data_IF_321925651850
#
_entry.id   IF_321925651850
#
_cell.length_a   1.000
_cell.length_b   1.000
_cell.length_c   1.000
_cell.angle_alpha   90.00
_cell.angle_beta   90.00
_cell.angle_gamma   90.00
#
_symmetry.space_group_name_H-M   'P 1'
#
loop_
_entity.id
_entity.type
_entity.pdbx_description
1 polymer ?
#
# COMPACT_ATOMS: atom_id res chain seq x y z
N UNK A 1 16.66 46.98 -40.79
CA UNK A 1 16.15 47.30 -39.42
C UNK A 1 15.14 46.00 -39.08
N UNK A 2 15.52 45.16 -38.45
CA UNK A 2 14.39 43.33 -38.04
C UNK A 2 13.65 44.63 -37.10
N UNK A 3 12.23 43.88 -37.59
CA UNK A 3 11.27 44.31 -36.74
C UNK A 3 11.65 42.63 -35.44
N UNK A 4 11.32 43.50 -34.42
CA UNK A 4 11.27 42.27 -33.44
C UNK A 4 9.52 42.37 -33.12
N UNK A 5 9.15 41.11 -34.05
CA UNK A 5 7.78 40.49 -33.96
C UNK A 5 7.60 40.11 -32.61
N UNK A 6 6.88 40.82 -31.57
CA UNK A 6 6.64 40.75 -30.85
C UNK A 6 5.19 39.57 -30.61
N UNK A 7 5.95 37.89 -30.49
CA UNK A 7 5.37 37.38 -30.24
C UNK A 7 4.21 37.07 -28.92
N UNK A 8 2.87 37.17 -29.40
CA UNK A 8 2.27 36.96 -28.00
C UNK A 8 1.92 35.96 -27.25
N UNK A 9 1.54 35.08 -26.04
CA UNK A 9 1.29 33.94 -25.37
C UNK A 9 0.15 33.59 -26.34
N UNK A 10 -0.80 34.02 -26.82
CA UNK A 10 -1.97 33.07 -27.31
C UNK A 10 -1.38 33.07 -28.76
N UNK A 11 -0.16 33.69 -29.42
CA UNK A 11 -0.13 33.29 -30.82
C UNK A 11 1.09 32.13 -31.01
N UNK A 12 1.52 32.08 -29.46
CA UNK A 12 2.64 30.74 -28.97
C UNK A 12 1.86 29.73 -28.69
N UNK A 13 0.17 30.09 -28.14
CA UNK A 13 -0.26 28.78 -27.77
C UNK A 13 -0.61 28.05 -29.15
N UNK A 14 -1.74 28.83 -29.53
CA UNK A 14 -1.83 28.62 -31.24
C UNK A 14 -1.43 27.83 -31.83
N UNK A 15 0.29 28.22 -32.11
CA UNK A 15 1.47 27.72 -33.10
C UNK A 15 1.47 26.26 -32.14
N UNK A 16 1.53 26.47 -30.64
CA UNK A 16 2.02 24.83 -30.29
C UNK A 16 1.05 23.90 -29.99
N UNK A 17 -0.36 24.31 -30.79
CA UNK A 17 -1.40 23.56 -30.43
C UNK A 17 -1.59 23.23 -31.80
N UNK A 18 -1.32 24.19 -32.84
CA UNK A 18 -1.05 23.44 -34.22
C UNK A 18 -0.42 22.15 -34.64
N UNK A 19 0.78 22.36 -33.90
CA UNK A 19 1.82 21.46 -33.94
C UNK A 19 1.45 20.11 -33.16
N UNK A 20 0.83 20.39 -32.23
CA UNK A 20 0.48 18.82 -31.23
C UNK A 20 -0.80 18.49 -32.24
N UNK A 21 -1.65 19.08 -32.93
CA UNK A 21 -2.52 18.70 -33.35
C UNK A 21 -2.01 17.99 -35.25
N UNK A 22 -0.97 18.34 -35.01
CA UNK A 22 -0.04 17.71 -37.02
C UNK A 22 0.06 16.30 -36.43
N UNK A 23 1.34 16.55 -35.23
CA UNK A 23 1.60 15.19 -34.50
C UNK A 23 0.30 14.24 -34.07
N UNK A 24 -0.44 14.48 -33.53
CA UNK A 24 -1.21 13.43 -33.45
C UNK A 24 -2.18 12.91 -34.60
N UNK A 25 -2.26 13.83 -35.24
CA UNK A 25 -2.85 13.37 -37.08
C UNK A 25 -2.17 11.92 -37.71
N UNK A 26 -0.54 12.58 -37.66
CA UNK A 26 0.54 11.95 -38.10
C UNK A 26 0.73 10.35 -37.11
N UNK A 27 0.91 10.47 -35.87
CA UNK A 27 0.17 9.25 -35.28
C UNK A 27 -0.59 8.58 -35.15
N UNK A 28 -1.59 9.17 -35.76
CA UNK A 28 -3.46 8.44 -35.59
C UNK A 28 -2.87 7.61 -37.19
N UNK A 29 -2.42 8.14 -38.04
CA UNK A 29 -2.67 7.89 -39.07
C UNK A 29 -0.99 6.62 -39.66
N UNK A 30 -0.09 6.60 -38.88
CA UNK A 30 0.46 5.74 -38.71
C UNK A 30 -0.16 4.15 -38.01
N UNK A 31 -0.68 4.53 -36.86
CA UNK A 31 -1.27 3.22 -35.94
C UNK A 31 -2.73 2.76 -36.29
N UNK A 32 -3.35 3.43 -37.25
CA UNK A 32 -4.58 3.62 -37.13
C UNK A 32 -5.23 2.20 -37.54
N UNK A 33 -4.37 1.34 -38.23
CA UNK A 33 -4.77 -0.10 -38.99
C UNK A 33 -4.26 -1.08 -37.77
N UNK A 34 -3.39 -0.70 -36.75
CA UNK A 34 -2.98 -1.87 -35.43
C UNK A 34 -4.40 -1.58 -34.26
N UNK A 35 -4.49 0.26 -34.33
CA UNK A 35 -5.24 0.35 -33.12
C UNK A 35 -6.93 -0.11 -33.71
N UNK A 36 -7.54 0.15 -34.57
CA UNK A 36 -8.62 -0.60 -35.51
C UNK A 36 -8.90 -2.17 -34.83
N UNK A 37 -7.88 -2.53 -35.16
CA UNK A 37 -7.38 -4.10 -34.65
C UNK A 37 -7.69 -4.65 -33.47
N UNK A 38 -7.00 -3.94 -32.25
CA UNK A 38 -7.15 -4.21 -31.18
C UNK A 38 -8.54 -4.13 -30.27
N UNK A 39 -9.25 -2.66 -31.27
CA UNK A 39 -10.28 -2.21 -30.89
C UNK A 39 -11.60 -2.94 -31.16
N UNK A 40 -11.55 -4.26 -32.28
CA UNK A 40 -12.28 -4.81 -32.88
C UNK A 40 -11.86 -5.93 -32.19
N UNK A 41 -11.07 -6.45 -31.51
CA UNK A 41 -10.65 -7.85 -30.74
C UNK A 41 -10.98 -8.14 -29.55
N UNK A 42 -10.47 -6.77 -28.60
CA UNK A 42 -10.39 -6.36 -27.41
C UNK A 42 -11.40 -4.76 -26.55
N UNK A 43 -11.64 -4.33 -27.46
CA UNK A 43 -12.27 -3.05 -27.10
C UNK A 43 -12.89 -2.84 -26.12
N UNK A 44 -14.38 -3.45 -25.70
CA UNK A 44 -14.55 -3.46 -24.58
C UNK A 44 -13.80 -4.03 -23.03
N UNK A 45 -13.28 -4.71 -23.25
CA UNK A 45 -11.86 -5.48 -21.98
C UNK A 45 -11.21 -3.85 -21.81
N UNK A 46 -10.40 -3.71 -23.14
CA UNK A 46 -9.53 -2.37 -22.89
C UNK A 46 -10.13 -1.38 -22.21
N UNK A 47 -11.45 -1.09 -21.81
CA UNK A 47 -11.95 0.04 -21.49
C UNK A 47 -11.77 0.01 -19.78
N UNK A 48 -11.20 -0.94 -19.16
CA UNK A 48 -10.37 -1.26 -18.09
C UNK A 48 -9.36 -1.24 -17.95
N UNK A 49 -8.63 0.33 -17.36
CA UNK A 49 -7.04 0.60 -17.39
C UNK A 49 -6.20 -0.72 -16.95
N UNK A 50 -6.76 -1.41 -16.30
CA UNK A 50 -6.19 -2.74 -15.19
C UNK A 50 -5.96 -3.94 -16.94
N UNK A 51 -6.51 -4.46 -17.45
CA UNK A 51 -6.69 -4.86 -18.47
C UNK A 51 -6.07 -4.69 -19.89
N UNK A 52 -6.02 -3.18 -19.94
CA UNK A 52 -5.04 -2.33 -20.98
C UNK A 52 -3.58 -2.98 -20.72
N UNK A 53 -3.45 -2.74 -19.31
CA UNK A 53 -1.90 -2.72 -19.17
C UNK A 53 -1.14 -4.55 -18.96
N UNK A 54 -2.66 -5.42 -19.23
CA UNK A 54 -2.41 -6.67 -19.48
C UNK A 54 -1.96 -7.18 -20.54
N UNK A 55 -3.56 -6.65 -21.33
CA UNK A 55 -3.18 -6.57 -23.13
C UNK A 55 -2.31 -6.27 -24.02
N UNK A 56 -2.02 -5.11 -23.82
CA UNK A 56 -1.54 -3.93 -24.24
C UNK A 56 0.18 -3.81 -23.98
N UNK A 57 0.95 -4.76 -24.87
CA UNK A 57 2.46 -5.22 -24.78
C UNK A 57 3.34 -4.30 -25.14
N UNK A 58 2.65 -3.08 -25.75
CA UNK A 58 3.59 -2.17 -26.55
C UNK A 58 5.13 -1.17 -26.19
N UNK A 59 5.81 -0.97 -26.89
CA UNK A 59 7.21 -0.18 -26.35
C UNK A 59 6.77 1.29 -26.78
N UNK A 60 6.04 1.46 -27.73
CA UNK A 60 5.72 2.74 -28.20
C UNK A 60 4.77 3.22 -27.25
N UNK A 61 4.98 4.08 -26.62
CA UNK A 61 3.91 5.35 -25.69
C UNK A 61 3.30 5.81 -26.44
N UNK A 62 3.33 6.64 -27.72
CA UNK A 62 2.77 7.15 -28.70
C UNK A 62 1.65 6.62 -29.37
N UNK A 63 1.98 4.72 -29.51
CA UNK A 63 0.65 3.66 -30.09
C UNK A 63 -0.10 3.82 -28.75
N UNK A 64 0.43 3.58 -27.77
CA UNK A 64 -0.53 3.75 -26.66
C UNK A 64 -1.75 4.44 -26.41
N UNK A 65 -0.74 5.58 -26.37
CA UNK A 65 -1.95 7.08 -26.19
C UNK A 65 -2.74 7.38 -27.33
N UNK A 66 -2.53 6.95 -28.56
CA UNK A 66 -3.41 6.77 -29.96
C UNK A 66 -4.71 5.82 -29.62
N UNK A 67 -4.10 4.43 -29.07
CA UNK A 67 -4.85 3.12 -28.47
C UNK A 67 -6.11 3.73 -27.70
N UNK A 68 -5.62 4.47 -26.28
CA UNK A 68 -6.36 5.53 -25.68
C UNK A 68 -7.54 6.36 -25.75
N UNK A 69 -7.02 7.03 -26.70
CA UNK A 69 -7.70 7.87 -27.17
C UNK A 69 -8.73 7.80 -28.20
N UNK A 70 -8.61 7.05 -28.81
CA UNK A 70 -9.66 5.81 -29.35
C UNK A 70 -10.82 5.33 -29.09
N UNK A 71 -10.35 4.26 -28.14
CA UNK A 71 -10.94 3.31 -27.09
C UNK A 71 -11.72 4.63 -25.98
N UNK A 72 -11.35 5.88 -25.93
CA UNK A 72 -12.57 6.56 -24.79
C UNK A 72 -13.67 7.00 -26.06
N UNK A 73 -12.85 7.65 -27.11
CA UNK A 73 -13.80 8.53 -28.03
C UNK A 73 -14.96 7.29 -28.27
N UNK A 74 -14.41 5.89 -28.35
CA UNK A 74 -15.65 4.65 -28.83
C UNK A 74 -16.32 4.81 -27.55
N UNK A 75 -16.07 4.67 -26.12
CA UNK A 75 -16.47 4.56 -25.16
C UNK A 75 -17.57 5.94 -25.16
N UNK A 76 -17.52 7.21 -25.90
CA UNK A 76 -18.40 8.22 -25.51
C UNK A 76 -19.43 8.24 -26.67
N UNK A 77 -18.92 7.62 -27.39
CA UNK A 77 -20.04 7.64 -28.77
C UNK A 77 -20.89 6.05 -28.10
N UNK A 78 -20.52 4.81 -27.47
CA UNK A 78 -21.42 3.51 -27.06
C UNK A 78 -22.46 4.32 -26.40
N UNK A 79 -21.59 4.61 -25.00
CA UNK A 79 -22.44 4.86 -24.33
C UNK A 79 -22.93 6.42 -24.08
N UNK A 80 -23.20 7.16 -25.10
CA UNK A 80 -23.71 8.98 -24.84
C UNK A 80 -23.36 9.59 -24.16
N UNK A 81 -21.56 9.06 -23.26
CA UNK A 81 -21.29 10.04 -22.29
C UNK A 81 -20.43 11.14 -22.74
N UNK A 82 -21.02 12.66 -22.65
CA UNK A 82 -19.67 13.67 -23.08
C UNK A 82 -18.94 13.92 -22.00
N UNK A 83 -17.45 13.62 -22.25
CA UNK A 83 -16.22 13.61 -21.65
C UNK A 83 -15.50 15.24 -21.72
N UNK A 84 -15.45 16.43 -20.75
CA UNK A 84 -14.45 17.29 -21.34
C UNK A 84 -13.21 16.83 -21.37
N UNK A 85 -12.63 17.59 -21.62
CA UNK A 85 -11.09 17.76 -22.25
C UNK A 85 -10.04 17.72 -20.77
N UNK A 86 -10.59 17.36 -19.82
CA UNK A 86 -9.90 17.60 -18.63
C UNK A 86 -10.01 16.08 -18.31
N UNK A 87 -10.75 15.63 -18.40
CA UNK A 87 -11.56 14.80 -17.95
C UNK A 87 -10.73 13.39 -19.08
N UNK A 88 -10.89 13.34 -20.18
CA UNK A 88 -10.26 12.95 -21.30
C UNK A 88 -8.81 12.58 -20.69
N UNK A 89 -8.26 14.04 -20.42
CA UNK A 89 -6.32 13.95 -20.17
C UNK A 89 -6.43 13.19 -18.72
N UNK A 90 -7.32 13.35 -17.28
CA UNK A 90 -7.11 12.45 -16.45
C UNK A 90 -7.32 11.06 -16.75
N UNK A 91 -8.43 10.44 -17.71
CA UNK A 91 -8.54 9.41 -18.07
C UNK A 91 -7.19 8.56 -18.79
N UNK A 92 -6.67 9.42 -20.00
CA UNK A 92 -5.21 8.90 -20.36
C UNK A 92 -4.23 8.87 -19.51
N UNK A 93 -4.12 9.68 -18.58
CA UNK A 93 -3.27 9.84 -17.46
C UNK A 93 -3.15 8.71 -16.95
N UNK A 94 -4.42 8.10 -15.96
CA UNK A 94 -5.07 6.89 -15.44
C UNK A 94 -4.59 5.99 -16.25
N UNK A 95 -4.31 5.62 -17.84
CA UNK A 95 -4.30 4.17 -18.56
C UNK A 95 -2.50 4.91 -18.55
N UNK A 96 -2.10 5.98 -18.86
CA UNK A 96 -0.64 5.25 -18.86
C UNK A 96 0.32 5.17 -17.27
N UNK A 97 -0.32 6.00 -16.94
CA UNK A 97 0.32 5.42 -15.42
C UNK A 97 -0.09 4.40 -14.46
N UNK A 98 -1.23 3.63 -14.59
CA UNK A 98 -1.97 2.75 -13.88
C UNK A 98 -1.06 2.02 -12.75
N UNK A 99 0.27 1.10 -13.78
CA UNK A 99 1.34 0.70 -12.82
C UNK A 99 1.58 1.13 -12.03
N UNK A 100 2.28 2.49 -12.03
CA UNK A 100 2.76 2.87 -11.17
C UNK A 100 2.06 3.71 -10.22
N UNK A 101 0.88 3.42 -10.37
CA UNK A 101 -0.15 4.25 -9.03
C UNK A 101 -0.57 3.21 -8.64
N UNK A 102 -0.68 1.95 -9.11
CA UNK A 102 -1.19 0.60 -8.68
C UNK A 102 -0.17 0.13 -7.49
N UNK A 103 1.32 0.64 -7.46
CA UNK A 103 2.74 0.29 -7.06
C UNK A 103 2.20 0.93 -5.91
N UNK A 104 2.45 2.37 -5.88
CA UNK A 104 2.55 3.30 -4.72
C UNK A 104 1.20 3.13 -3.93
N UNK A 105 0.02 2.88 -4.53
CA UNK A 105 -1.00 2.39 -3.37
C UNK A 105 -0.61 1.42 -2.69
N UNK A 106 -0.60 0.30 -3.82
CA UNK A 106 0.06 -1.30 -2.78
C UNK A 106 0.58 -1.15 -1.84
N UNK A 107 2.10 -0.20 -1.80
CA UNK A 107 3.01 -0.04 -1.00
C UNK A 107 2.28 0.46 0.13
N UNK A 108 1.35 1.47 0.07
CA UNK A 108 0.61 2.15 1.21
C UNK A 108 -0.19 1.44 1.99
N UNK A 109 -0.77 0.26 1.39
CA UNK A 109 -1.57 -0.53 2.07
C UNK A 109 -1.19 -1.36 2.91
N UNK A 110 0.09 -2.17 2.42
CA UNK A 110 0.63 -2.54 2.84
C UNK A 110 1.46 -2.82 4.29
N UNK A 111 1.97 -1.47 4.15
CA UNK A 111 2.63 -0.77 4.90
C UNK A 111 1.74 -0.72 6.37
N UNK A 112 0.33 -0.10 6.50
CA UNK A 112 -1.03 0.60 7.65
C UNK A 112 -1.78 -0.73 7.94
N UNK A 113 -1.84 -1.50 6.50
CA UNK A 113 -3.50 -2.60 6.82
C UNK A 113 -3.22 -3.72 6.86
N UNK A 114 -1.63 -4.24 6.26
CA UNK A 114 -0.85 -5.22 5.86
C UNK A 114 -1.38 -6.11 4.64
N UNK A 115 -0.81 -7.54 4.26
CA UNK A 115 -1.07 -8.19 3.13
C UNK A 115 -2.50 -8.64 2.63
N UNK A 116 -3.57 -8.20 3.42
CA UNK A 116 -5.23 -9.20 3.44
C UNK A 116 -5.49 -8.47 2.49
N UNK A 117 -6.28 -8.99 1.16
CA UNK A 117 -6.78 -8.31 0.21
C UNK A 117 -6.16 -7.25 -0.12
N UNK A 118 -4.64 -6.74 -0.01
CA UNK A 118 -3.98 -5.58 -0.64
C UNK A 118 -3.98 -4.89 -2.12
N UNK A 119 -4.23 -6.22 -2.99
CA UNK A 119 -4.72 -6.14 -4.28
C UNK A 119 -5.84 -5.57 -4.77
N UNK A 120 -6.76 -6.24 -4.16
CA UNK A 120 -8.31 -5.76 -3.97
C UNK A 120 -8.70 -4.35 -3.74
N UNK A 121 -8.20 -4.15 -2.59
CA UNK A 121 -8.34 -2.81 -2.09
C UNK A 121 -7.11 -1.75 -3.09
N UNK A 122 -6.51 -2.20 -4.04
CA UNK A 122 -5.84 -1.15 -4.68
C UNK A 122 -6.41 -1.13 -5.82
N UNK A 123 -7.31 -2.34 -6.39
CA UNK A 123 -8.20 -2.13 -7.50
C UNK A 123 -9.43 -1.27 -6.89
N UNK A 124 -10.00 -1.34 -6.08
CA UNK A 124 -11.05 -0.70 -5.13
C UNK A 124 -10.91 1.01 -5.58
N UNK A 125 -9.92 1.29 -5.15
CA UNK A 125 -9.27 2.45 -5.28
C UNK A 125 -9.47 2.80 -6.43
N UNK A 126 -8.45 2.65 -7.55
CA UNK A 126 -8.06 2.90 -8.61
C UNK A 126 -9.49 2.78 -9.57
N UNK A 127 -10.49 2.02 -9.30
CA UNK A 127 -11.60 1.64 -10.20
C UNK A 127 -12.81 3.29 -9.58
N UNK A 128 -12.66 3.77 -8.08
CA UNK A 128 -13.44 4.77 -7.84
C UNK A 128 -12.63 6.00 -7.86
N UNK A 129 -11.46 6.35 -8.38
CA UNK A 129 -10.68 7.26 -9.09
C UNK A 129 -11.20 7.41 -10.44
N UNK A 130 -10.99 6.48 -11.33
CA UNK A 130 -11.84 6.19 -12.82
C UNK A 130 -13.48 6.70 -12.23
N UNK A 131 -13.91 6.53 -12.10
CA UNK A 131 -15.34 6.77 -11.71
C UNK A 131 -15.37 8.20 -11.30
N UNK A 132 -14.69 8.59 -10.23
CA UNK A 132 -14.34 9.98 -9.95
C UNK A 132 -14.31 11.24 -11.21
N UNK A 133 -13.63 10.73 -12.13
CA UNK A 133 -13.00 10.95 -13.54
C UNK A 133 -14.65 11.23 -14.08
N UNK A 134 -15.12 10.44 -14.16
CA UNK A 134 -16.39 10.07 -15.48
C UNK A 134 -17.30 11.04 -15.00
N UNK A 135 -17.49 10.91 -13.78
CA UNK A 135 -18.83 11.77 -13.09
C UNK A 135 -19.15 12.80 -12.42
N UNK A 136 -17.56 13.58 -12.06
CA UNK A 136 -16.87 14.51 -11.58
C UNK A 136 -17.73 14.36 -10.01
N UNK A 137 -17.60 13.89 -9.41
CA UNK A 137 -17.97 13.03 -8.21
C UNK A 137 -16.75 12.64 -7.66
N UNK A 138 -16.81 12.50 -5.87
CA UNK A 138 -15.86 11.72 -5.32
C UNK A 138 -16.95 10.94 -4.33
N UNK A 139 -16.72 9.80 -4.82
CA UNK A 139 -17.13 8.45 -4.56
C UNK A 139 -17.03 8.30 -2.75
N UNK A 140 -18.15 7.59 -1.83
CA UNK A 140 -17.36 7.42 -0.67
C UNK A 140 -17.00 6.11 -0.15
N UNK A 141 -16.62 5.58 0.79
CA UNK A 141 -16.16 4.50 1.19
C UNK A 141 -17.55 3.69 1.82
N UNK A 142 -18.45 5.09 2.28
CA UNK A 142 -19.62 4.46 3.33
C UNK A 142 -20.57 3.76 1.93
N UNK A 143 -20.63 4.02 1.00
CA UNK A 143 -21.26 3.88 -0.38
C UNK A 143 -21.19 2.44 -0.64
N UNK A 144 -19.59 1.89 -0.42
CA UNK A 144 -19.28 0.56 -0.88
C UNK A 144 -18.07 -0.04 0.05
N UNK A 145 -18.56 -0.43 1.24
CA UNK A 145 -17.94 -1.08 2.12
C UNK A 145 -17.92 -2.70 2.22
N UNK A 146 -16.70 -2.96 2.00
CA UNK A 146 -16.64 -4.28 1.74
C UNK A 146 -15.12 -4.98 2.45
N UNK A 147 -14.21 -6.03 1.98
CA UNK A 147 -13.27 -6.32 2.66
C UNK A 147 -12.60 -5.68 1.54
N UNK A 148 -12.44 -5.19 0.30
CA UNK A 148 -11.60 -4.79 -0.81
C UNK A 148 -11.54 -2.86 -0.52
N UNK A 149 -12.34 -2.42 0.90
CA UNK A 149 -12.54 -0.99 1.00
C UNK A 149 -11.21 -1.02 2.11
N UNK A 150 -10.25 0.29 1.83
CA UNK A 150 -9.20 0.29 2.48
C UNK A 150 -10.25 0.41 3.92
N UNK A 151 -9.28 0.08 5.09
CA UNK A 151 -10.02 -0.01 6.59
C UNK A 151 -9.68 1.81 7.41
N UNK A 152 -8.70 2.16 6.32
CA UNK A 152 -8.00 3.28 7.10
C UNK A 152 -8.06 4.53 6.55
N UNK A 153 -8.00 5.61 6.90
CA UNK A 153 -7.64 6.91 5.98
C UNK A 153 -9.20 7.02 5.55
N UNK A 154 -9.69 8.27 5.00
CA UNK A 154 -10.72 8.88 3.96
C UNK A 154 -10.54 8.10 2.49
N UNK A 155 -11.91 8.00 1.87
CA UNK A 155 -11.56 7.99 0.54
C UNK A 155 -10.76 9.12 -0.67
N UNK A 156 -11.41 10.40 0.64
CA UNK A 156 -10.97 11.41 -0.35
C UNK A 156 -9.49 11.52 -0.17
N UNK A 157 -8.93 11.41 0.93
CA UNK A 157 -7.20 11.40 1.13
C UNK A 157 -6.87 10.08 0.13
N UNK A 158 -7.06 9.28 -0.27
CA UNK A 158 -6.96 7.79 -1.07
C UNK A 158 -6.65 8.60 -2.56
N UNK A 159 -7.80 9.64 -2.72
CA UNK A 159 -8.27 9.70 -3.97
C UNK A 159 -7.45 10.81 -5.11
N UNK A 160 -6.93 11.68 -3.70
CA UNK A 160 -6.26 12.90 -4.00
C UNK A 160 -4.81 12.61 -3.93
N UNK A 161 -4.02 11.53 -3.13
CA UNK A 161 -3.29 10.83 -3.72
C UNK A 161 -2.84 9.90 -4.37
N UNK A 162 -4.03 9.24 -5.04
CA UNK A 162 -4.11 8.74 -6.38
C UNK A 162 -3.83 9.72 -7.67
N UNK A 163 -4.50 10.68 -7.45
CA UNK A 163 -4.75 11.85 -8.54
C UNK A 163 -3.45 12.62 -8.91
N UNK A 164 -2.47 12.84 -7.71
CA UNK A 164 -1.41 13.37 -7.58
C UNK A 164 0.11 12.63 -7.95
N UNK A 165 -0.12 11.35 -8.46
CA UNK A 165 0.94 10.36 -8.96
C UNK A 165 1.34 11.13 -10.02
N UNK A 166 0.61 11.34 -11.34
CA UNK A 166 0.56 11.42 -12.54
C UNK A 166 1.51 12.65 -12.17
N UNK A 167 1.15 14.00 -11.46
CA UNK A 167 1.45 15.05 -11.49
C UNK A 167 3.10 15.04 -11.27
N UNK A 168 3.70 14.23 -10.25
CA UNK A 168 4.73 13.50 -9.74
C UNK A 168 5.58 13.15 -11.07
N UNK A 169 5.21 12.58 -11.78
CA UNK A 169 5.86 11.94 -13.13
C UNK A 169 6.28 12.82 -14.01
N UNK A 170 5.32 14.17 -13.87
CA UNK A 170 5.71 15.23 -14.76
C UNK A 170 6.43 16.03 -13.97
N UNK A 171 7.36 16.28 -13.05
CA UNK A 171 7.57 16.83 -12.11
C UNK A 171 6.98 17.75 -11.40
N UNK A 172 5.84 17.91 -11.29
CA UNK A 172 5.22 18.99 -10.33
C UNK A 172 4.95 17.93 -8.59
N UNK A 173 6.11 18.02 -8.07
CA UNK A 173 6.23 17.15 -6.95
C UNK A 173 5.71 17.82 -5.95
N UNK A 174 5.65 19.32 -5.67
CA UNK A 174 4.39 19.35 -4.45
C UNK A 174 3.59 18.97 -4.24
N UNK A 175 2.31 18.71 -5.17
CA UNK A 175 1.53 18.42 -5.12
C UNK A 175 1.46 16.80 -4.38
N UNK A 176 1.92 15.92 -4.91
CA UNK A 176 2.23 14.80 -4.56
C UNK A 176 2.36 14.44 -3.18
N UNK A 177 3.63 15.18 -2.76
CA UNK A 177 4.37 15.18 -1.58
C UNK A 177 3.33 15.41 -0.29
N UNK A 178 2.49 16.68 -0.96
CA UNK A 178 1.40 17.10 -0.22
C UNK A 178 0.32 16.16 0.00
N UNK A 179 -0.02 15.74 -0.92
CA UNK A 179 -1.36 14.55 -0.86
C UNK A 179 -0.94 13.58 -0.05
N UNK A 180 0.13 12.58 -0.50
CA UNK A 180 0.91 11.84 0.36
C UNK A 180 1.01 12.25 1.26
N UNK A 181 1.68 12.88 1.92
CA UNK A 181 1.80 13.55 3.84
C UNK A 181 0.46 13.86 4.42
N UNK A 182 -0.34 14.24 3.69
CA UNK A 182 -1.97 13.83 4.16
C UNK A 182 -2.63 12.42 4.60
N UNK A 183 -2.53 11.77 4.11
CA UNK A 183 -2.82 10.39 3.69
C UNK A 183 -2.04 10.02 4.76
N UNK A 184 -0.65 9.86 4.98
CA UNK A 184 -0.19 9.13 5.73
C UNK A 184 -0.41 9.63 7.43
N UNK A 185 -0.17 10.61 7.07
CA UNK A 185 -0.63 11.74 8.93
C UNK A 185 -2.08 11.05 9.11
N UNK A 186 -2.74 11.22 7.96
CA UNK A 186 -4.30 10.01 8.82
C UNK A 186 -4.35 8.33 9.03
N UNK A 187 -3.59 7.82 8.21
CA UNK A 187 -2.85 6.29 8.46
C UNK A 187 -2.34 6.06 9.26
N UNK A 188 -1.29 7.02 10.24
CA UNK A 188 -0.17 6.91 11.13
C UNK A 188 -1.41 7.12 12.55
N UNK A 189 -1.97 8.16 12.50
CA UNK A 189 -2.84 8.52 13.85
C UNK A 189 -3.99 7.20 14.08
N UNK A 190 -4.53 6.38 12.67
CA UNK A 190 -5.48 5.69 13.23
C UNK A 190 -4.76 4.89 13.55
N UNK A 191 -3.52 3.90 12.89
CA UNK A 191 -2.47 2.96 13.16
C UNK A 191 -2.43 3.28 15.24
N UNK A 192 -2.09 4.22 15.23
CA UNK A 192 -2.20 4.96 16.54
C UNK A 192 -2.71 4.70 17.66
N UNK A 193 -4.17 5.11 17.01
CA UNK A 193 -5.39 5.08 17.67
C UNK A 193 -6.09 3.53 18.43
N UNK A 194 -5.84 2.36 17.14
CA UNK A 194 -6.00 1.03 17.17
C UNK A 194 -4.81 0.53 17.99
N UNK A 195 -3.78 0.82 18.04
CA UNK A 195 -2.50 -0.17 19.07
C UNK A 195 -2.79 0.53 20.36
N UNK A 196 -3.11 1.51 21.05
CA UNK A 196 -4.04 2.14 22.27
C UNK A 196 -5.20 1.36 22.65
N UNK A 197 -5.79 1.30 21.59
CA UNK A 197 -7.45 0.86 22.34
C UNK A 197 -6.50 -0.57 22.05
N UNK A 198 -6.30 -1.43 21.55
CA UNK A 198 -5.96 -2.78 21.74
C UNK A 198 -5.03 -3.07 22.90
N UNK A 199 -4.15 -1.91 23.19
CA UNK A 199 -3.41 -2.00 24.34
C UNK A 199 -4.33 -2.26 25.56
N UNK A 200 -5.09 -0.97 25.74
CA UNK A 200 -6.22 -1.39 26.54
C UNK A 200 -7.61 -2.37 26.43
N UNK A 201 -7.81 -3.37 25.56
CA UNK A 201 -8.54 -4.05 25.77
C UNK A 201 -7.60 -5.04 26.15
N UNK A 202 -6.45 -5.42 26.18
CA UNK A 202 -5.22 -6.44 26.53
C UNK A 202 -5.32 -6.27 28.37
N UNK A 203 -4.95 -5.08 28.37
CA UNK A 203 -4.66 -4.53 29.87
C UNK A 203 -5.83 -5.03 31.18
N UNK A 204 -6.85 -4.58 29.81
CA UNK A 204 -8.68 -4.41 31.04
C UNK A 204 -9.05 -5.71 30.94
N UNK A 205 -8.75 -6.82 30.12
CA UNK A 205 -9.20 -8.22 29.70
C UNK A 205 -8.80 -8.89 31.11
N UNK A 206 -10.40 -9.34 31.74
CA UNK A 206 -10.15 -10.18 32.75
C UNK A 206 -9.35 -11.63 32.39
N UNK A 207 -9.39 -11.73 31.31
CA UNK A 207 -8.58 -12.69 30.61
C UNK A 207 -6.73 -12.86 31.27
N UNK A 208 -6.47 -11.84 30.47
CA UNK A 208 -5.26 -11.58 31.10
C UNK A 208 -5.19 -11.01 32.76
N UNK A 209 -5.79 -9.94 33.36
CA UNK A 209 -5.75 -9.80 34.59
C UNK A 209 -5.88 -10.86 35.66
N UNK A 210 -6.86 -12.01 35.11
CA UNK A 210 -7.11 -12.97 35.75
C UNK A 210 -5.70 -13.90 35.36
N UNK A 211 -5.20 -14.31 34.08
CA UNK A 211 -3.42 -14.70 33.99
C UNK A 211 -2.02 -14.25 35.06
N UNK A 212 -2.41 -12.55 35.35
CA UNK A 212 -1.43 -11.40 35.96
C UNK A 212 -1.72 -11.91 37.77
N UNK A 213 -3.39 -12.16 37.74
CA UNK A 213 -3.10 -12.81 39.33
C UNK A 213 -2.79 -13.94 39.54
N UNK A 214 -2.83 -14.61 38.53
CA UNK A 214 -2.52 -16.61 39.24
C UNK A 214 -0.61 -16.15 38.57
N UNK A 215 0.01 -15.37 38.03
CA UNK A 215 1.26 -15.43 38.13
C UNK A 215 1.32 -14.83 39.66
N UNK A 216 1.38 -13.53 40.01
CA UNK A 216 1.01 -12.92 41.64
C UNK A 216 1.33 -13.64 42.68
N UNK A 217 0.37 -15.09 42.34
CA UNK A 217 -0.12 -16.12 43.36
C UNK A 217 0.85 -17.09 42.96
N UNK A 218 1.79 -17.58 42.03
CA UNK A 218 2.42 -18.43 42.17
C UNK A 218 3.98 -18.19 41.80
N UNK A 219 4.59 -17.01 42.24
CA UNK A 219 5.84 -16.89 42.13
C UNK A 219 5.82 -15.26 42.35
N UNK A 220 6.04 -15.48 43.64
CA UNK A 220 6.93 -13.72 44.06
C UNK A 220 8.73 -14.65 44.31
N UNK A 221 9.44 -14.14 43.60
CA UNK A 221 10.82 -14.77 43.73
C UNK A 221 11.65 -14.04 44.39
N UNK A 222 12.20 -14.73 45.11
CA UNK A 222 13.00 -14.12 46.52
C UNK A 222 14.13 -13.83 45.95
N UNK A 223 14.72 -14.95 44.99
CA UNK A 223 16.15 -14.52 45.07
C UNK A 223 16.35 -15.03 43.09
N UNK A 224 17.44 -14.11 42.67
CA UNK A 224 17.52 -14.66 41.14
C UNK A 224 18.89 -14.93 41.02
N UNK A 225 19.26 -15.80 40.59
CA UNK A 225 20.98 -16.04 40.06
C UNK A 225 21.11 -16.36 38.97
N UNK A 226 22.23 -15.83 38.32
CA UNK A 226 22.70 -15.56 36.81
C UNK A 226 23.95 -16.83 36.34
N UNK A 227 24.14 -17.68 35.85
CA UNK A 227 25.26 -17.88 35.12
C UNK A 227 25.32 -18.01 33.85
N UNK A 228 26.08 -17.50 33.47
CA UNK A 228 26.40 -17.06 31.41
C UNK A 228 27.91 -17.84 31.48
N UNK A 229 28.01 -18.79 30.37
CA UNK A 229 28.92 -19.35 29.93
C UNK A 229 29.09 -19.22 28.36
N UNK A 230 29.67 -18.23 27.66
CA UNK A 230 29.96 -18.07 26.16
C UNK A 230 28.10 -17.96 25.79
N UNK A 231 27.35 -18.82 24.79
CA UNK A 231 25.71 -18.09 24.51
C UNK A 231 25.39 -18.66 25.32
N UNK A 232 25.31 -19.41 26.59
CA UNK A 232 24.27 -20.12 27.56
C UNK A 232 24.23 -19.06 28.49
N UNK A 233 22.67 -19.08 29.16
CA UNK A 233 22.50 -18.41 30.27
C UNK A 233 21.62 -19.21 31.06
N UNK A 234 22.22 -19.41 32.20
CA UNK A 234 21.01 -20.13 33.42
C UNK A 234 20.49 -18.94 34.42
N UNK A 235 19.31 -19.12 34.19
CA UNK A 235 18.69 -18.32 35.17
C UNK A 235 18.14 -19.06 36.15
N UNK A 236 18.57 -19.16 37.59
CA UNK A 236 17.91 -19.72 38.96
C UNK A 236 16.77 -18.96 39.77
N UNK A 237 16.04 -19.23 39.69
CA UNK A 237 14.74 -17.90 40.55
C UNK A 237 14.25 -18.81 41.80
N UNK A 238 14.78 -18.76 43.25
CA UNK A 238 13.71 -19.12 44.13
C UNK A 238 12.51 -18.27 44.41
N UNK A 239 11.42 -19.23 44.96
CA UNK A 239 10.20 -18.60 45.07
C UNK A 239 10.23 -18.66 46.68
N UNK A 240 9.24 -17.43 47.27
CA UNK A 240 8.98 -17.47 48.90
C UNK A 240 8.52 -18.88 49.50
N UNK A 241 8.23 -19.89 48.63
CA UNK A 241 7.38 -21.05 49.46
C UNK A 241 8.64 -22.19 49.38
N UNK A 242 10.16 -21.76 48.77
CA UNK A 242 11.10 -22.09 49.37
C UNK A 242 11.56 -23.08 48.10
N UNK A 243 11.00 -23.64 47.11
CA UNK A 243 10.70 -24.02 45.84
C UNK A 243 11.55 -23.60 44.89
N UNK A 244 13.11 -24.22 44.29
CA UNK A 244 13.88 -23.57 43.07
C UNK A 244 12.77 -23.79 41.47
N UNK A 245 13.21 -22.75 41.14
CA UNK A 245 12.85 -23.12 39.45
C UNK A 245 14.43 -22.41 38.53
N UNK A 246 13.81 -23.21 37.17
CA UNK A 246 15.34 -22.38 36.52
C UNK A 246 14.91 -22.21 34.99
N UNK A 247 15.86 -20.86 33.85
CA UNK A 247 15.16 -21.23 33.14
C UNK A 247 16.82 -21.38 32.55
N UNK A 248 17.44 -22.18 31.32
CA UNK A 248 18.19 -22.39 30.76
C UNK A 248 18.22 -21.61 29.29
N UNK A 249 19.02 -20.72 28.97
CA UNK A 249 19.26 -20.57 27.36
C UNK A 249 20.40 -20.95 26.44
N UNK A 250 19.73 -21.83 25.87
CA UNK A 250 21.28 -21.96 24.82
C UNK A 250 20.94 -22.22 23.08
N UNK A 251 21.89 -20.96 22.66
CA UNK A 251 21.76 -20.28 21.22
C UNK A 251 20.42 -19.83 21.23
N UNK A 252 19.81 -18.63 21.67
CA UNK A 252 18.29 -18.37 22.11
C UNK A 252 17.45 -19.54 22.20
N UNK A 253 17.37 -21.00 22.07
CA UNK A 253 16.32 -21.73 22.39
C UNK A 253 16.39 -21.96 23.99
N UNK A 254 15.23 -21.63 24.77
CA UNK A 254 14.69 -21.92 25.69
C UNK A 254 14.26 -23.56 26.23
N UNK A 255 15.03 -23.79 27.43
CA UNK A 255 14.79 -25.28 28.18
C UNK A 255 14.70 -25.08 29.48
N UNK A 256 13.77 -26.15 29.56
CA UNK A 256 12.97 -26.24 31.17
C UNK A 256 12.98 -27.42 31.63
N UNK A 257 11.81 -27.99 32.65
CA UNK A 257 12.05 -28.65 33.46
C UNK A 257 11.90 -30.48 32.76
N UNK A 258 11.36 -30.59 31.75
CA UNK A 258 11.08 -31.52 30.64
C UNK A 258 12.01 -31.93 30.17
N UNK A 259 12.89 -31.38 29.51
CA UNK A 259 14.28 -30.75 29.02
C UNK A 259 15.25 -31.35 30.16
N UNK A 260 15.11 -30.96 31.09
CA UNK A 260 16.10 -31.76 31.69
C UNK A 260 16.08 -33.34 32.55
N UNK A 261 14.89 -33.68 32.46
CA UNK A 261 14.46 -34.92 32.55
C UNK A 261 14.95 -35.92 31.25
N UNK A 262 14.88 -34.89 30.00
CA UNK A 262 15.39 -35.66 28.98
C UNK A 262 16.50 -35.91 28.54
N UNK A 263 17.32 -35.22 29.61
CA UNK A 263 19.52 -35.17 29.20
C UNK A 263 19.74 -34.34 28.62
N UNK A 264 18.82 -32.99 28.30
CA UNK A 264 19.46 -32.04 27.22
C UNK A 264 19.64 -30.89 27.61
N UNK A 265 20.36 -31.26 28.90
CA UNK A 265 21.16 -30.06 29.52
C UNK A 265 22.77 -30.09 29.59
N UNK A 266 23.49 -29.05 29.17
CA UNK A 266 24.45 -28.84 28.91
C UNK A 266 25.38 -29.35 30.39
N UNK A 267 26.43 -29.77 30.09
CA UNK A 267 27.04 -30.67 31.49
C UNK A 267 27.36 -29.83 32.31
N UNK A 268 28.01 -28.80 32.14
CA UNK A 268 28.48 -27.37 33.35
C UNK A 268 27.12 -27.35 34.10
N UNK A 269 25.75 -27.24 33.55
CA UNK A 269 24.65 -27.20 34.49
C UNK A 269 24.54 -28.03 35.40
N UNK A 270 24.80 -29.00 35.11
CA UNK A 270 24.64 -30.19 35.99
C UNK A 270 25.30 -30.33 36.79
N UNK A 271 26.42 -30.27 36.81
CA UNK A 271 27.62 -29.81 37.65
C UNK A 271 27.40 -28.64 38.49
N UNK A 272 26.75 -27.24 37.94
CA UNK A 272 26.54 -26.40 39.08
C UNK A 272 25.31 -27.18 40.45
N UNK A 273 24.02 -27.97 39.10
CA UNK A 273 23.45 -28.18 40.37
C UNK A 273 23.82 -29.31 41.42
N UNK A 274 24.68 -30.15 40.98
CA UNK A 274 25.53 -31.09 42.04
C UNK A 274 25.98 -30.04 43.17
N UNK A 275 26.69 -29.15 42.56
CA UNK A 275 27.51 -28.38 43.99
C UNK A 275 27.14 -27.24 44.75
N UNK A 276 25.32 -27.43 44.28
CA UNK A 276 24.65 -26.79 45.26
C UNK A 276 23.34 -26.97 46.36
N UNK A 277 23.69 -28.69 46.24
CA UNK A 277 23.30 -29.75 47.02
C UNK A 277 24.53 -30.16 48.15
#
# INVERSE_FOLDING_TARGET
MSENVKVTREQLAEVIGGLADAFRREAEMEHAETCAKYIEEHGETLLNPEHFHLFVTYDSEQMQEVLISNLLRTEQLAKEVGYTKEQMYALESLYLNYKTIEAQLKTLILKYEGHGCSTDKTRHILRMYRQSIITGKYPTFEDHKGYWTPEMGTSEAWLDFTKSVPSFLSGYVDDYFEKRAILVAQLEKEVSDMKEKQHEAMTNSPYYLGNEQKTNQFDKVEQVYAFANEKELLTIHQKENGEWGYILLVDGKRYGYKEKDEGLFPQWVLNLFESLR
#
